data_IF_181615903950
#
_entry.id   IF_181615903950
#
_cell.length_a   1.000
_cell.length_b   1.000
_cell.length_c   1.000
_cell.angle_alpha   90.00
_cell.angle_beta   90.00
_cell.angle_gamma   90.00
#
_symmetry.space_group_name_H-M   'P 1'
#
loop_
_entity.id
_entity.type
_entity.pdbx_description
1 polymer ?
#
# COMPACT_ATOMS: atom_id res chain seq x y z
N UNK A 1 12.25 22.74 -20.38
CA UNK A 1 13.24 23.84 -19.42
C UNK A 1 13.82 23.25 -18.39
N UNK A 2 12.64 22.33 -17.30
CA UNK A 2 13.46 22.15 -16.01
C UNK A 2 13.85 20.53 -15.92
N UNK A 3 14.40 19.75 -16.44
CA UNK A 3 15.44 18.55 -16.70
C UNK A 3 14.90 17.62 -16.14
N UNK A 4 13.63 17.63 -15.42
CA UNK A 4 12.88 16.89 -14.49
C UNK A 4 13.08 15.31 -14.89
N UNK A 5 13.43 14.28 -14.09
CA UNK A 5 13.76 12.78 -14.40
C UNK A 5 11.97 12.63 -14.31
N UNK A 6 11.43 11.81 -15.35
CA UNK A 6 10.29 11.52 -15.07
C UNK A 6 10.33 10.19 -15.03
N UNK A 7 9.09 9.82 -13.53
CA UNK A 7 8.84 8.11 -13.72
C UNK A 7 7.08 8.10 -13.80
N UNK A 8 7.17 7.05 -14.96
CA UNK A 8 5.63 6.86 -14.93
C UNK A 8 5.27 5.35 -14.45
N UNK A 9 3.88 5.55 -14.46
CA UNK A 9 3.10 4.26 -13.47
C UNK A 9 1.50 3.82 -14.22
N UNK A 10 1.75 2.85 -14.74
CA UNK A 10 0.67 2.08 -15.37
C UNK A 10 0.16 1.34 -13.89
N UNK A 11 -0.93 1.14 -13.09
CA UNK A 11 -2.14 0.14 -13.12
C UNK A 11 -3.13 -0.49 -14.13
N UNK A 12 -2.69 -1.78 -13.65
CA UNK A 12 -3.37 -2.56 -15.01
C UNK A 12 -4.15 -3.22 -14.33
N UNK A 13 -5.52 -3.38 -14.98
CA UNK A 13 -6.78 -4.41 -14.31
C UNK A 13 -6.85 -5.52 -15.19
N UNK A 14 -8.11 -6.25 -15.21
CA UNK A 14 -7.94 -7.10 -16.38
C UNK A 14 -8.29 -7.00 -17.87
N UNK A 15 -8.75 -5.95 -17.87
CA UNK A 15 -9.02 -5.48 -19.53
C UNK A 15 -7.91 -4.99 -19.64
N UNK A 16 -6.67 -4.58 -19.12
CA UNK A 16 -5.63 -3.52 -19.68
C UNK A 16 -4.30 -4.62 -19.27
N UNK A 17 -4.34 -5.46 -18.68
CA UNK A 17 -3.28 -6.47 -18.41
C UNK A 17 -2.48 -7.52 -19.37
N UNK A 18 -2.54 -7.22 -20.30
CA UNK A 18 -2.29 -7.51 -22.04
C UNK A 18 -0.69 -7.12 -22.30
N UNK A 19 -0.16 -7.63 -23.09
CA UNK A 19 0.98 -7.25 -24.02
C UNK A 19 0.61 -6.27 -25.04
N UNK A 20 -0.20 -6.21 -25.74
CA UNK A 20 -0.90 -5.04 -26.86
C UNK A 20 -1.05 -4.14 -25.65
N UNK A 21 -1.77 -3.51 -25.14
CA UNK A 21 -1.62 -2.43 -24.74
C UNK A 21 -0.52 -1.94 -23.56
N UNK A 22 0.27 -3.03 -22.90
CA UNK A 22 1.58 -2.31 -22.69
C UNK A 22 2.39 -2.06 -23.55
N UNK A 23 2.48 -2.89 -24.28
CA UNK A 23 3.39 -2.37 -25.85
C UNK A 23 3.02 -0.95 -26.16
N UNK A 24 1.84 -0.54 -26.26
CA UNK A 24 1.61 0.93 -26.91
C UNK A 24 1.96 2.10 -25.85
N UNK A 25 1.99 1.48 -24.48
CA UNK A 25 2.31 2.36 -23.38
C UNK A 25 3.66 3.00 -23.31
N UNK A 26 4.75 1.45 -23.40
CA UNK A 26 5.76 1.68 -23.45
C UNK A 26 6.40 2.53 -25.06
N UNK A 27 5.61 2.33 -25.93
CA UNK A 27 5.63 2.99 -26.76
C UNK A 27 5.49 4.39 -26.57
N UNK A 28 4.54 4.66 -26.08
CA UNK A 28 4.36 5.91 -25.69
C UNK A 28 5.42 6.89 -25.13
N UNK A 29 5.76 5.69 -24.22
CA UNK A 29 7.00 6.54 -23.28
C UNK A 29 7.92 6.92 -23.70
N UNK A 30 8.49 5.97 -25.03
CA UNK A 30 9.38 6.16 -25.09
C UNK A 30 9.78 7.64 -26.31
N UNK A 31 8.45 7.76 -26.56
CA UNK A 31 8.85 9.37 -27.50
C UNK A 31 8.32 10.25 -26.46
N UNK A 32 8.21 10.45 -24.83
CA UNK A 32 8.49 10.94 -24.06
C UNK A 32 10.06 11.30 -23.90
N UNK A 33 10.43 12.75 -23.37
CA UNK A 33 11.93 13.14 -23.16
C UNK A 33 12.00 12.80 -21.66
N UNK A 34 13.11 12.36 -21.04
CA UNK A 34 13.20 12.19 -19.47
C UNK A 34 12.73 11.23 -18.78
N UNK A 35 11.75 10.47 -19.28
CA UNK A 35 11.55 9.32 -18.83
C UNK A 35 12.75 8.27 -18.33
N UNK A 36 12.58 7.81 -16.98
CA UNK A 36 13.47 7.55 -16.87
C UNK A 36 13.46 6.00 -15.92
N UNK A 37 12.25 5.80 -15.47
CA UNK A 37 11.37 4.72 -14.95
C UNK A 37 10.34 4.48 -15.96
N UNK A 38 8.98 3.31 -16.34
CA UNK A 38 8.14 2.72 -16.09
C UNK A 38 7.76 1.61 -15.38
N UNK A 39 6.80 1.54 -14.31
CA UNK A 39 6.47 0.95 -13.23
C UNK A 39 4.92 0.26 -13.77
N UNK A 40 4.74 -1.08 -14.41
CA UNK A 40 3.81 -1.76 -14.40
C UNK A 40 3.47 -2.25 -13.02
N UNK A 41 2.01 -2.36 -12.77
CA UNK A 41 1.81 -2.70 -10.94
C UNK A 41 0.25 -3.16 -11.30
N UNK A 42 -0.06 -4.17 -10.88
CA UNK A 42 -1.62 -5.08 -10.79
C UNK A 42 -2.32 -3.48 -9.95
N UNK A 43 -3.84 -3.54 -10.37
CA UNK A 43 -4.99 -3.26 -9.56
C UNK A 43 -4.61 -3.86 -7.78
N UNK A 44 -4.33 -2.95 -7.21
CA UNK A 44 -4.61 -2.85 -5.58
C UNK A 44 -5.79 -3.19 -5.24
N UNK A 45 -5.86 -3.87 -4.19
CA UNK A 45 -7.98 -3.81 -2.95
C UNK A 45 -8.01 -2.59 -3.13
N UNK A 46 -8.93 -2.00 -3.35
CA UNK A 46 -9.31 -0.51 -2.46
C UNK A 46 -10.48 -1.11 -1.44
N UNK A 47 -10.75 -0.55 -0.07
CA UNK A 47 -11.37 -0.73 1.26
C UNK A 47 -12.47 0.55 0.34
N UNK A 48 -12.47 1.02 -0.21
CA UNK A 48 -13.41 1.97 -0.60
C UNK A 48 -14.54 1.35 -1.50
N UNK A 49 -14.14 0.87 -2.52
CA UNK A 49 -14.96 0.56 -3.56
C UNK A 49 -15.49 -1.34 -3.30
N UNK A 50 -15.38 -2.17 -2.03
CA UNK A 50 -15.74 -3.32 -1.94
C UNK A 50 -15.00 -4.51 -2.39
N UNK A 51 -15.36 -5.88 -1.85
CA UNK A 51 -14.59 -7.05 -3.06
C UNK A 51 -14.86 -7.28 -4.27
N UNK A 52 -16.14 -7.30 -4.36
CA UNK A 52 -16.81 -7.70 -5.77
C UNK A 52 -16.51 -6.78 -7.03
N UNK A 53 -16.29 -5.53 -6.72
CA UNK A 53 -15.49 -4.55 -7.52
C UNK A 53 -14.35 -4.80 -8.04
N UNK A 54 -13.25 -5.24 -6.75
CA UNK A 54 -12.00 -5.92 -6.96
C UNK A 54 -11.97 -6.92 -7.85
N UNK A 55 -12.54 -7.85 -7.48
CA UNK A 55 -12.60 -9.05 -8.33
C UNK A 55 -12.63 -9.15 -9.64
N UNK A 56 -13.48 -8.26 -9.89
CA UNK A 56 -13.40 -7.82 -11.61
C UNK A 56 -12.47 -7.12 -12.02
N UNK A 57 -11.90 -5.97 -11.14
CA UNK A 57 -10.97 -5.91 -12.20
C UNK A 57 -9.36 -6.40 -11.65
N UNK A 58 -8.96 -7.45 -10.60
CA UNK A 58 -7.79 -8.02 -10.48
C UNK A 58 -7.34 -8.50 -11.86
N UNK A 59 -6.44 -8.40 -12.71
CA UNK A 59 -5.47 -9.24 -13.67
C UNK A 59 -5.78 -10.54 -13.24
N UNK A 60 -5.77 -11.48 -14.32
CA UNK A 60 -5.82 -12.93 -13.97
C UNK A 60 -4.22 -13.76 -14.05
N UNK A 61 -4.27 -14.27 -13.25
CA UNK A 61 -2.83 -14.99 -12.86
C UNK A 61 -1.61 -15.01 -14.20
N UNK A 62 -2.62 -16.19 -14.96
CA UNK A 62 -2.12 -16.28 -16.78
C UNK A 62 -1.38 -15.11 -17.66
N UNK A 63 -2.41 -14.23 -17.22
CA UNK A 63 -1.88 -12.97 -17.78
C UNK A 63 -0.97 -11.97 -17.41
N UNK A 64 -1.06 -11.70 -16.08
CA UNK A 64 0.52 -11.49 -15.50
C UNK A 64 1.10 -12.28 -15.93
N UNK A 65 1.40 -13.10 -15.55
CA UNK A 65 2.55 -14.46 -16.03
C UNK A 65 3.36 -13.98 -17.71
N UNK A 66 2.35 -14.22 -18.18
CA UNK A 66 2.99 -13.90 -19.73
C UNK A 66 3.26 -12.28 -19.76
N UNK A 67 2.80 -11.35 -19.62
CA UNK A 67 3.05 -10.33 -19.10
C UNK A 67 4.23 -9.65 -18.47
N UNK A 68 4.46 -10.53 -17.62
CA UNK A 68 5.91 -10.56 -16.84
C UNK A 68 7.15 -11.17 -17.78
N UNK A 69 6.69 -12.62 -18.66
CA UNK A 69 8.13 -12.85 -19.94
C UNK A 69 8.06 -11.79 -20.55
N UNK A 70 7.34 -11.33 -21.14
CA UNK A 70 7.04 -10.45 -21.93
C UNK A 70 7.86 -8.89 -22.12
N UNK A 71 7.79 -8.37 -20.28
CA UNK A 71 8.01 -7.37 -20.06
C UNK A 71 9.95 -7.59 -20.50
N UNK A 72 10.17 -8.97 -19.50
CA UNK A 72 12.11 -9.25 -19.38
C UNK A 72 12.62 -9.67 -21.16
N UNK A 73 11.67 -9.52 -22.05
CA UNK A 73 12.25 -10.11 -23.73
C UNK A 73 12.11 -8.64 -23.98
N UNK A 74 11.07 -7.71 -23.51
CA UNK A 74 11.14 -6.06 -24.49
C UNK A 74 12.43 -5.27 -23.41
N UNK A 75 11.96 -5.11 -22.42
CA UNK A 75 13.02 -4.32 -21.79
C UNK A 75 14.34 -3.40 -22.11
N UNK A 76 15.32 -4.73 -23.26
CA UNK A 76 16.47 -3.84 -23.43
C UNK A 76 15.79 -3.15 -24.63
N UNK A 77 14.73 -2.84 -25.39
CA UNK A 77 14.40 -2.05 -26.57
C UNK A 77 13.89 -0.31 -26.26
N UNK A 78 14.22 -0.39 -24.73
CA UNK A 78 13.76 1.12 -23.75
C UNK A 78 15.05 1.78 -23.71
N UNK A 79 15.27 3.27 -23.50
CA UNK A 79 16.67 3.39 -22.81
C UNK A 79 15.83 3.70 -21.61
N UNK A 80 14.59 3.55 -21.21
CA UNK A 80 14.36 3.99 -19.61
C UNK A 80 13.99 2.47 -19.03
N UNK A 81 13.95 2.57 -17.63
CA UNK A 81 14.16 1.23 -16.59
C UNK A 81 12.69 0.62 -16.86
N UNK A 82 12.24 -0.75 -16.98
CA UNK A 82 10.80 -1.09 -16.95
C UNK A 82 11.13 -1.73 -15.68
N UNK A 83 10.35 -1.54 -14.63
CA UNK A 83 9.91 -2.53 -13.38
C UNK A 83 8.52 -3.29 -13.42
N UNK A 84 8.44 -4.63 -12.72
CA UNK A 84 7.60 -5.51 -13.33
C UNK A 84 7.10 -5.59 -11.68
N UNK A 85 5.90 -4.53 -11.21
CA UNK A 85 5.15 -4.95 -10.04
C UNK A 85 3.66 -5.11 -9.77
N UNK A 86 3.97 -6.65 -10.78
CA UNK A 86 2.94 -7.29 -11.33
C UNK A 86 2.05 -8.37 -10.12
N UNK A 87 3.05 -8.24 -9.44
CA UNK A 87 3.16 -9.58 -8.32
C UNK A 87 1.89 -9.16 -7.83
N UNK A 88 1.04 -10.02 -8.37
CA UNK A 88 -0.34 -10.35 -7.22
C UNK A 88 0.15 -11.80 -6.04
N UNK A 89 0.79 -10.42 -5.12
CA UNK A 89 1.35 -11.81 -3.96
C UNK A 89 -0.07 -11.78 -2.88
N UNK A 90 -0.37 -13.34 -2.92
CA UNK A 90 -1.38 -13.48 -1.78
C UNK A 90 -0.98 -12.72 -0.99
N UNK A 91 -2.12 -12.15 0.06
CA UNK A 91 -1.67 -11.94 1.43
C UNK A 91 -1.06 -12.82 2.18
N UNK A 92 0.22 -11.91 2.81
CA UNK A 92 0.93 -12.60 3.53
C UNK A 92 0.29 -14.40 4.51
N UNK A 93 0.27 -15.01 3.92
CA UNK A 93 -0.59 -16.33 4.28
C UNK A 93 -0.79 -16.19 6.42
N UNK A 94 -1.75 -15.92 6.83
CA UNK A 94 -1.69 -15.87 8.20
C UNK A 94 -1.09 -17.09 8.93
N UNK A 95 -0.55 -16.50 9.89
CA UNK A 95 0.44 -17.26 10.70
C UNK A 95 1.96 -17.61 10.08
N UNK A 96 2.67 -16.54 9.06
CA UNK A 96 3.67 -16.58 8.37
C UNK A 96 4.27 -15.68 9.24
N UNK A 97 4.76 -16.17 10.65
CA UNK A 97 5.74 -16.22 11.46
C UNK A 97 7.21 -15.59 10.81
N UNK A 98 7.47 -15.76 9.84
CA UNK A 98 9.05 -15.32 8.98
C UNK A 98 8.91 -14.21 8.11
N UNK A 99 8.05 -14.05 7.22
CA UNK A 99 7.12 -12.90 6.93
C UNK A 99 6.82 -11.79 8.09
N UNK A 100 6.32 -12.28 9.02
CA UNK A 100 5.81 -10.94 10.23
C UNK A 100 7.21 -9.98 10.79
N UNK A 101 8.03 -11.73 10.90
CA UNK A 101 9.67 -10.82 11.13
C UNK A 101 10.52 -9.83 10.54
N UNK A 102 9.90 -10.75 9.09
CA UNK A 102 10.64 -9.74 7.92
C UNK A 102 10.25 -8.74 7.23
N UNK A 103 8.77 -8.09 7.82
CA UNK A 103 7.80 -7.00 7.33
C UNK A 103 8.61 -5.95 7.21
N UNK A 104 8.49 -5.43 5.95
CA UNK A 104 8.93 -3.82 5.67
C UNK A 104 8.75 -2.95 7.16
N UNK A 105 9.74 -2.03 7.09
CA UNK A 105 9.13 -0.72 7.80
C UNK A 105 7.97 0.20 7.16
N UNK A 106 7.31 0.88 7.77
CA UNK A 106 6.23 1.76 7.48
C UNK A 106 6.51 2.85 7.96
N UNK A 107 6.71 3.39 6.61
CA UNK A 107 7.52 5.07 6.86
C UNK A 107 6.26 6.29 6.87
N UNK A 108 4.79 6.04 7.46
CA UNK A 108 3.98 6.88 7.14
C UNK A 108 3.76 7.43 8.88
N UNK A 109 3.78 8.61 8.72
CA UNK A 109 3.73 9.29 9.76
C UNK A 109 4.88 9.20 10.70
N UNK A 110 5.89 8.39 10.32
CA UNK A 110 7.58 8.37 10.90
C UNK A 110 8.58 9.29 10.09
N UNK A 111 8.72 8.95 8.90
CA UNK A 111 9.31 9.95 7.88
C UNK A 111 8.57 10.38 6.50
N UNK A 112 7.14 10.14 6.70
CA UNK A 112 6.81 10.62 5.55
C UNK A 112 5.02 10.36 6.04
N UNK A 113 4.20 11.49 4.95
CA UNK A 113 2.90 11.62 5.22
C UNK A 113 2.45 11.73 3.48
N UNK A 114 1.27 11.31 3.38
CA UNK A 114 0.45 11.63 1.83
C UNK A 114 -0.36 12.72 2.15
N UNK A 115 0.11 14.15 1.04
CA UNK A 115 -1.04 14.98 1.01
C UNK A 115 -1.72 14.87 -0.06
N UNK A 116 -3.72 14.69 0.14
CA UNK A 116 -4.42 14.76 -0.77
C UNK A 116 -4.62 16.11 -1.51
N UNK A 117 -5.61 15.67 -2.74
CA UNK A 117 -5.68 17.11 -3.82
C UNK A 117 -6.43 18.38 -2.69
N UNK A 118 -7.40 17.32 -1.79
CA UNK A 118 -8.22 18.35 -1.71
C UNK A 118 -7.41 19.54 0.10
N UNK A 119 -6.02 18.85 0.06
CA UNK A 119 -5.03 19.92 0.89
C UNK A 119 -5.10 18.98 2.47
N UNK A 120 -6.32 17.93 2.84
CA UNK A 120 -6.03 17.10 3.62
C UNK A 120 -4.63 15.93 4.08
N UNK A 121 -4.17 16.07 4.83
CA UNK A 121 -2.96 14.77 4.82
C UNK A 121 -3.35 13.58 5.61
N UNK A 122 -3.15 12.16 4.86
CA UNK A 122 -2.68 11.44 5.79
C UNK A 122 -1.46 10.54 5.77
N UNK A 123 -1.59 9.06 6.59
CA UNK A 123 -0.12 8.68 6.82
C UNK A 123 -0.05 7.45 5.78
N UNK A 124 -0.97 7.67 4.89
CA UNK A 124 -1.26 6.39 3.42
C UNK A 124 -1.92 6.96 2.61
N UNK A 125 -1.57 6.81 0.88
CA UNK A 125 -2.87 7.14 0.43
C UNK A 125 -4.19 6.31 -0.16
N UNK A 126 -3.54 4.84 0.70
CA UNK A 126 -5.01 3.96 0.84
C UNK A 126 -6.22 4.38 1.80
N UNK A 127 -5.70 4.91 2.77
CA UNK A 127 -6.37 5.16 4.51
C UNK A 127 -6.99 6.61 4.26
N UNK A 128 -6.97 7.44 3.11
CA UNK A 128 -7.25 8.44 2.61
C UNK A 128 -8.89 9.07 2.70
N UNK A 129 -9.83 8.04 3.20
CA UNK A 129 -10.86 7.82 3.74
C UNK A 129 -11.38 7.79 4.61
N UNK A 130 -10.37 7.12 5.52
CA UNK A 130 -10.33 6.97 7.30
C UNK A 130 -10.68 7.95 8.36
N UNK A 131 -11.07 8.30 8.56
CA UNK A 131 -10.52 10.09 9.44
C UNK A 131 -9.73 9.46 10.57
N UNK A 132 -9.53 8.73 10.89
CA UNK A 132 -8.20 7.84 12.11
C UNK A 132 -7.32 8.33 11.80
N UNK A 133 -6.89 8.47 10.30
CA UNK A 133 -5.86 8.29 9.73
C UNK A 133 -5.75 9.59 8.52
N UNK A 134 -6.20 10.64 8.93
CA UNK A 134 -6.38 11.80 8.57
C UNK A 134 -5.89 12.67 9.44
N UNK A 135 -4.69 13.33 9.40
CA UNK A 135 -3.89 14.41 10.11
C UNK A 135 -3.98 15.49 10.42
N UNK A 136 -4.50 16.70 9.38
CA UNK A 136 -4.59 17.67 9.20
C UNK A 136 -5.08 18.02 8.15
N UNK A 137 -5.19 19.65 7.73
CA UNK A 137 -5.97 20.19 6.17
C UNK A 137 -4.79 20.93 6.21
N UNK A 138 -4.17 21.20 5.34
CA UNK A 138 -2.97 22.70 4.70
C UNK A 138 -3.92 23.27 4.24
N UNK A 139 -5.34 23.25 4.41
CA UNK A 139 -5.87 24.88 3.79
C UNK A 139 -6.39 25.67 5.40
N UNK A 140 -5.96 24.97 6.47
CA UNK A 140 -5.62 25.84 7.45
C UNK A 140 -4.71 25.10 8.73
N UNK A 141 -3.34 25.04 7.98
CA UNK A 141 -2.69 24.10 9.02
C UNK A 141 -1.44 24.32 8.02
N UNK A 142 -0.53 25.16 8.78
CA UNK A 142 1.08 24.32 7.84
C UNK A 142 1.71 23.18 7.98
N UNK A 143 2.43 23.03 7.26
CA UNK A 143 2.55 21.27 6.85
C UNK A 143 3.69 21.20 8.51
N UNK A 144 4.19 21.60 8.93
CA UNK A 144 4.70 21.32 10.63
C UNK A 144 3.62 21.78 11.20
N UNK A 145 3.20 22.61 11.74
CA UNK A 145 1.68 22.12 12.48
C UNK A 145 0.60 20.62 12.47
N UNK A 146 0.80 20.25 10.96
CA UNK A 146 0.18 18.92 11.03
C UNK A 146 1.05 17.81 11.48
N UNK A 147 2.05 18.18 11.09
CA UNK A 147 3.86 16.93 11.45
C UNK A 147 3.87 16.91 12.79
N UNK A 148 3.31 17.66 13.73
CA UNK A 148 3.51 18.25 15.13
C UNK A 148 2.51 18.53 16.20
N UNK A 149 1.43 18.16 15.02
CA UNK A 149 0.02 17.34 15.82
C UNK A 149 -0.21 16.51 16.89
N UNK A 150 -1.25 16.55 17.98
CA UNK A 150 -1.19 15.53 18.57
C UNK A 150 -1.84 14.33 18.26
N UNK A 151 -2.46 14.45 16.84
CA UNK A 151 -3.10 13.12 16.18
C UNK A 151 -1.90 12.22 15.55
N UNK A 152 -0.86 13.02 14.74
CA UNK A 152 -0.26 12.97 14.37
C UNK A 152 0.78 12.11 15.08
N UNK A 153 1.19 12.68 15.80
CA UNK A 153 2.17 11.89 17.41
C UNK A 153 1.37 10.91 18.36
N UNK A 154 0.02 10.70 18.38
CA UNK A 154 -0.44 9.43 19.01
C UNK A 154 -0.33 8.66 17.97
N UNK A 155 -0.36 8.87 16.43
CA UNK A 155 -0.33 7.40 15.91
C UNK A 155 1.06 7.00 15.63
N UNK A 156 2.21 7.87 16.13
CA UNK A 156 3.78 7.51 15.82
C UNK A 156 4.36 6.79 17.02
N UNK A 157 3.32 7.39 18.29
CA UNK A 157 3.98 6.88 19.28
C UNK A 157 2.86 5.88 20.43
N UNK A 158 1.42 4.98 20.01
CA UNK A 158 0.92 4.42 19.55
C UNK A 158 1.18 3.90 21.26
N UNK A 159 0.40 4.25 22.24
CA UNK A 159 0.80 4.02 23.29
C UNK A 159 -0.21 2.44 23.68
N UNK A 160 -0.03 1.12 24.57
CA UNK A 160 -0.85 0.13 24.74
C UNK A 160 -2.15 -0.16 25.16
N UNK A 161 -1.83 1.19 26.54
CA UNK A 161 -3.32 1.50 27.04
C UNK A 161 -4.94 1.61 26.29
N UNK A 162 -4.16 2.53 24.68
CA UNK A 162 -5.49 3.18 23.90
C UNK A 162 -5.88 1.45 23.41
N UNK A 163 -5.43 0.20 23.26
CA UNK A 163 -5.74 -0.73 22.03
C UNK A 163 -7.30 -1.28 22.85
N UNK A 164 -7.83 -1.94 22.51
CA UNK A 164 -9.46 -2.46 23.02
C UNK A 164 -8.71 -3.49 23.12
N UNK A 165 -9.69 -4.13 24.49
CA UNK A 165 -9.38 -5.35 25.23
C UNK A 165 -9.51 -6.37 24.14
N UNK A 166 -10.45 -6.15 23.37
CA UNK A 166 -10.96 -7.56 22.35
C UNK A 166 -9.41 -8.37 21.60
N UNK A 167 -8.58 -7.09 21.63
CA UNK A 167 -7.15 -6.96 20.84
C UNK A 167 -6.20 -7.90 21.03
N UNK A 168 -5.45 -9.05 20.65
CA UNK A 168 -4.21 -9.60 21.38
C UNK A 168 -3.26 -8.76 22.02
N UNK A 169 -3.19 -7.15 21.25
CA UNK A 169 -2.34 -6.40 21.11
C UNK A 169 -2.75 -5.41 22.82
N UNK A 170 -3.52 -5.35 23.51
CA UNK A 170 -3.69 -4.83 24.56
C UNK A 170 -2.29 -5.57 25.54
N UNK A 171 -2.71 -7.19 25.27
CA UNK A 171 -1.76 -7.58 26.60
C UNK A 171 -0.37 -8.35 26.09
N UNK A 172 0.26 -7.79 24.92
CA UNK A 172 0.88 -8.41 24.18
C UNK A 172 2.30 -7.58 24.85
N UNK A 173 3.18 -8.37 25.18
CA UNK A 173 4.53 -8.41 25.63
C UNK A 173 5.05 -7.58 25.08
N UNK A 174 5.56 -7.74 24.18
CA UNK A 174 5.94 -7.36 22.70
C UNK A 174 5.59 -5.66 22.17
N UNK A 175 4.92 -5.51 22.74
CA UNK A 175 3.83 -4.39 22.14
C UNK A 175 4.86 -2.93 21.54
N UNK A 176 5.64 -2.54 22.54
CA UNK A 176 6.18 -1.28 22.24
C UNK A 176 7.57 -1.67 21.62
N UNK A 177 7.79 -2.88 21.71
CA UNK A 177 8.78 -3.37 20.47
C UNK A 177 8.67 -3.35 19.06
N UNK A 178 7.60 -4.07 19.09
CA UNK A 178 6.75 -4.23 17.77
C UNK A 178 6.38 -2.87 16.80
N UNK A 179 5.31 -2.08 17.46
CA UNK A 179 4.84 -1.03 17.09
C UNK A 179 6.03 0.31 16.96
N UNK A 180 7.11 0.24 17.55
CA UNK A 180 8.02 1.34 17.50
C UNK A 180 9.14 1.03 16.36
N UNK A 181 9.42 -0.43 16.90
CA UNK A 181 11.15 -0.78 15.64
C UNK A 181 10.22 -1.30 14.37
N UNK A 182 9.11 -1.53 13.43
CA UNK A 182 8.35 -1.69 12.72
C UNK A 182 7.26 -1.14 11.88
N UNK A 183 6.61 -0.87 13.24
CA UNK A 183 4.89 -0.30 12.84
C UNK A 183 4.14 -1.66 12.04
N UNK A 184 3.22 -1.61 11.75
CA UNK A 184 1.99 -2.26 11.34
C UNK A 184 1.37 -1.37 10.46
N UNK A 185 0.74 -2.49 9.16
CA UNK A 185 0.10 -2.13 8.21
C UNK A 185 -0.76 -1.54 8.44
N UNK A 186 -1.56 -0.59 8.98
CA UNK A 186 -3.00 -0.31 9.03
C UNK A 186 -3.94 -0.72 8.26
N UNK A 187 -3.72 -0.61 6.65
CA UNK A 187 -4.57 -1.00 5.55
C UNK A 187 -4.65 -2.61 5.55
N UNK A 188 -3.48 -3.39 6.14
CA UNK A 188 -4.02 -4.63 5.86
C UNK A 188 -4.41 -5.11 7.13
N UNK A 189 -4.53 -4.26 8.03
CA UNK A 189 -5.14 -4.46 9.76
C UNK A 189 -6.43 -4.87 9.62
N UNK A 190 -7.00 -3.33 8.73
CA UNK A 190 -8.20 -2.75 8.52
C UNK A 190 -9.09 -3.92 7.38
N UNK A 191 -7.89 -4.34 6.27
CA UNK A 191 -8.35 -5.07 5.12
C UNK A 191 -8.49 -6.49 5.80
N UNK A 192 -7.98 -7.11 6.88
CA UNK A 192 -8.37 -8.44 7.48
C UNK A 192 -9.45 -8.23 8.56
N UNK A 193 -9.16 -7.29 9.30
CA UNK A 193 -10.11 -7.11 10.56
C UNK A 193 -11.54 -6.00 10.56
N UNK A 194 -11.79 -5.44 9.72
CA UNK A 194 -12.25 -4.22 9.19
C UNK A 194 -12.11 -3.40 9.86
N UNK A 195 -12.52 -1.79 9.95
CA UNK A 195 -12.36 -0.62 10.05
C UNK A 195 -12.24 -0.49 11.48
N UNK A 196 -13.44 -1.07 12.17
CA UNK A 196 -13.41 -0.75 13.54
C UNK A 196 -12.03 -1.19 14.57
N UNK A 197 -11.83 -2.70 13.81
CA UNK A 197 -10.59 -3.50 14.17
C UNK A 197 -9.00 -2.95 13.79
N UNK A 198 -8.91 -1.49 13.43
CA UNK A 198 -7.28 -1.07 13.06
C UNK A 198 -6.40 -1.10 14.02
N UNK A 199 -6.59 -1.21 15.23
CA UNK A 199 -5.90 -1.34 16.33
C UNK A 199 -5.35 -2.96 16.69
N UNK A 200 -5.99 -3.69 15.91
CA UNK A 200 -5.16 -5.48 15.83
C UNK A 200 -3.68 -5.39 15.47
N UNK A 201 -3.92 -7.36 15.68
CA UNK A 201 -2.23 -6.92 14.83
C UNK A 201 -2.25 -6.84 13.87
N UNK A 202 -0.92 -7.32 13.16
CA UNK A 202 -0.69 -7.82 11.60
C UNK A 202 -0.96 -9.36 11.65
N UNK A 203 -1.79 -9.13 10.53
CA UNK A 203 -2.77 -10.60 10.10
C UNK A 203 -1.22 -11.76 10.11
N UNK A 204 -0.35 -11.25 9.92
CA UNK A 204 0.88 -12.11 9.81
C UNK A 204 1.12 -12.88 11.46
N UNK A 205 1.36 -11.91 12.44
CA UNK A 205 1.58 -12.15 13.84
C UNK A 205 1.01 -13.22 14.30
N UNK A 206 1.71 -13.97 15.30
CA UNK A 206 1.59 -15.57 15.97
C UNK A 206 0.66 -15.44 16.41
N UNK A 207 -0.23 -14.36 17.26
CA UNK A 207 -1.40 -13.87 18.02
C UNK A 207 -2.22 -13.03 17.18
N UNK A 208 -2.61 -13.44 15.70
CA UNK A 208 -3.48 -12.50 14.97
C UNK A 208 -4.59 -13.46 15.37
N UNK A 209 -5.89 -12.74 15.19
CA UNK A 209 -7.34 -13.76 15.47
C UNK A 209 -7.99 -13.89 14.37
N UNK A 210 -8.63 -15.02 13.92
CA UNK A 210 -8.89 -15.24 12.21
C UNK A 210 -9.78 -13.97 11.82
N UNK A 211 -9.35 -14.00 10.58
CA UNK A 211 -9.75 -13.28 9.56
C UNK A 211 -11.69 -12.34 9.85
N UNK A 212 -11.86 -11.58 9.51
CA UNK A 212 -13.32 -11.36 9.33
C UNK A 212 -13.67 -11.21 8.11
N UNK A 213 -12.87 -10.19 7.43
CA UNK A 213 -12.92 -10.33 6.49
C UNK A 213 -11.99 -11.13 5.25
N UNK A 214 -12.19 -12.22 4.66
CA UNK A 214 -11.36 -13.09 3.44
C UNK A 214 -10.99 -11.76 2.27
N UNK A 215 -10.48 -11.14 2.05
CA UNK A 215 -10.18 -10.27 0.79
C UNK A 215 -8.85 -11.40 0.57
N UNK A 216 -9.18 -12.28 0.07
CA UNK A 216 -8.32 -13.29 -1.29
C UNK A 216 -8.21 -12.43 -2.40
N UNK A 217 -6.80 -12.80 -2.72
CA UNK A 217 -6.28 -12.95 -4.57
C UNK A 217 -6.95 -14.47 -5.24
N UNK A 218 -7.47 -14.73 -5.31
CA UNK A 218 -7.70 -16.53 -5.85
C UNK A 218 -7.22 -16.14 -7.10
#
# INVERSE_FOLDING_TARGET
KYGFNIVLKSTLTRKTCNCENVQELLDFASRLKNVRRYTCSSVGYSHYKGIAAFRQMVPMVEDVKKLESYLKEVAHRYTFEILDDLSITPRASMNDYKGFKKRGYCSGNLTSFVILPDGKVTICEELYWDENFILGDLNNMSILEVWNSEKAKSLSTLRQCVVPKESPCSICKDFEKCRHERGVCWKEVIATYGRNNWLFPDPRCPFAPQPINNVFYD
#
